data_IF_748480923601
#
_entry.id   IF_748480923601
#
_cell.length_a   1.000
_cell.length_b   1.000
_cell.length_c   1.000
_cell.angle_alpha   90.00
_cell.angle_beta   90.00
_cell.angle_gamma   90.00
#
_symmetry.space_group_name_H-M   'P 1'
#
loop_
_entity.id
_entity.type
_entity.pdbx_description
1 polymer ?
#
# COMPACT_ATOMS: atom_id res chain seq x y z
N UNK A 1 -10.45 4.74 35.40
CA UNK A 1 -8.78 4.25 34.86
C UNK A 1 -9.21 4.74 33.59
N UNK A 2 -8.18 5.93 32.84
CA UNK A 2 -8.25 6.56 31.49
C UNK A 2 -7.24 5.31 31.61
N UNK A 3 -7.89 4.97 30.36
CA UNK A 3 -6.54 4.37 29.22
C UNK A 3 -5.34 4.84 28.69
N UNK A 4 -4.56 4.59 28.62
CA UNK A 4 -3.16 5.16 27.81
C UNK A 4 -3.95 5.29 26.63
N UNK A 5 -3.81 6.35 25.77
CA UNK A 5 -3.86 6.63 24.17
C UNK A 5 -2.74 5.90 23.84
N UNK A 6 -2.30 4.74 23.11
CA UNK A 6 -1.29 4.13 22.50
C UNK A 6 -0.85 5.23 21.41
N UNK A 7 0.08 6.07 21.99
CA UNK A 7 0.28 7.15 20.69
C UNK A 7 1.14 6.12 19.57
N UNK A 8 1.05 5.84 18.30
CA UNK A 8 1.98 4.89 17.61
C UNK A 8 2.29 5.31 16.24
N UNK A 9 3.28 6.05 15.94
CA UNK A 9 3.39 6.52 14.71
C UNK A 9 3.16 5.59 13.43
N UNK A 10 2.83 4.17 13.79
CA UNK A 10 2.04 3.36 12.48
C UNK A 10 1.17 4.37 11.85
N UNK A 11 0.49 5.06 12.66
CA UNK A 11 -1.23 5.79 12.13
C UNK A 11 -0.47 7.07 11.42
N UNK A 12 0.85 7.20 11.28
CA UNK A 12 0.60 8.49 10.18
C UNK A 12 1.45 8.09 8.90
N UNK A 13 1.34 7.04 8.39
CA UNK A 13 1.19 6.61 7.48
C UNK A 13 -0.10 6.03 6.47
N UNK A 14 -1.08 6.44 7.20
CA UNK A 14 -2.37 6.24 6.76
C UNK A 14 -2.83 7.06 5.12
N UNK A 15 -1.70 8.39 5.01
CA UNK A 15 -2.26 8.99 3.20
C UNK A 15 -1.16 8.06 2.32
N UNK A 16 -0.21 7.08 2.50
CA UNK A 16 0.03 6.02 1.55
C UNK A 16 -0.74 5.10 1.04
N UNK A 17 -2.10 4.83 2.71
CA UNK A 17 -2.54 3.61 1.87
C UNK A 17 -4.34 4.07 1.60
N UNK A 18 -4.35 4.12 0.00
CA UNK A 18 -5.86 4.38 -0.95
C UNK A 18 -6.85 3.49 -0.97
N UNK A 19 -7.98 2.83 -0.11
CA UNK A 19 -8.48 1.93 -0.35
C UNK A 19 -9.97 3.05 -1.04
N UNK A 20 -11.20 2.27 -1.50
CA UNK A 20 -11.99 2.25 -1.78
C UNK A 20 -13.25 1.05 -2.71
N UNK A 21 -14.33 1.12 -2.53
CA UNK A 21 -15.56 0.65 -3.25
C UNK A 21 -15.37 1.26 -4.73
N UNK A 22 -15.51 0.41 -5.87
CA UNK A 22 -15.82 1.61 -7.03
C UNK A 22 -17.66 0.97 -7.12
N UNK A 23 -18.57 2.13 -6.79
CA UNK A 23 -19.88 2.31 -6.44
C UNK A 23 -20.92 1.82 -7.78
N UNK A 24 -20.14 1.43 -8.89
CA UNK A 24 -20.77 0.80 -10.18
C UNK A 24 -20.13 -0.55 -10.45
N UNK A 25 -19.24 -0.77 -9.49
CA UNK A 25 -19.28 -2.96 -10.17
C UNK A 25 -19.06 -3.52 -8.71
N UNK A 26 -19.30 -3.06 -7.08
CA UNK A 26 -18.95 -3.27 -5.76
C UNK A 26 -17.47 -3.51 -5.47
N UNK A 27 -16.50 -3.51 -6.35
CA UNK A 27 -14.95 -3.70 -6.04
C UNK A 27 -14.26 -3.19 -5.14
N UNK A 28 -14.06 -3.54 -4.42
CA UNK A 28 -12.71 -2.95 -3.22
C UNK A 28 -10.90 -3.19 -3.89
N UNK A 29 -10.78 -2.03 -4.02
CA UNK A 29 -9.85 -1.95 -4.39
C UNK A 29 -8.73 -1.38 -3.57
N UNK A 30 -7.42 -1.45 -3.28
CA UNK A 30 -6.60 -0.83 -2.15
C UNK A 30 -5.38 -0.58 -2.86
N UNK A 31 -4.71 0.16 -2.73
CA UNK A 31 -3.48 0.75 -3.08
C UNK A 31 -2.52 1.37 -2.13
N UNK A 32 -1.24 0.52 -1.79
CA UNK A 32 0.24 0.77 -0.72
C UNK A 32 1.12 1.95 -1.58
N UNK A 33 0.97 2.91 -1.23
CA UNK A 33 2.36 3.57 -1.54
C UNK A 33 3.84 3.12 -0.65
N UNK A 34 5.09 2.77 -1.27
CA UNK A 34 5.81 2.51 -0.63
C UNK A 34 7.31 3.47 -0.22
N UNK A 35 7.32 3.43 0.72
CA UNK A 35 8.52 4.39 1.02
C UNK A 35 9.67 4.54 -0.08
N UNK A 36 10.19 5.65 -0.25
CA UNK A 36 11.58 5.41 -1.61
C UNK A 36 12.49 5.05 -1.36
N UNK A 37 12.86 3.99 -2.47
CA UNK A 37 14.29 2.97 -2.25
C UNK A 37 14.98 3.82 -2.38
N UNK A 38 16.29 3.99 -1.18
CA UNK A 38 17.10 5.29 -0.89
C UNK A 38 18.51 4.04 -1.88
N UNK A 39 18.32 3.66 -2.61
CA UNK A 39 19.66 2.82 -3.38
C UNK A 39 20.90 3.71 -3.72
N UNK A 40 22.20 2.80 -3.85
CA UNK A 40 23.60 3.13 -4.06
C UNK A 40 23.63 4.40 -2.98
N UNK A 41 24.07 4.45 -2.51
CA UNK A 41 24.23 5.46 -1.14
C UNK A 41 23.69 6.97 -2.00
N UNK A 42 22.57 6.89 -1.95
CA UNK A 42 21.72 7.80 -1.95
C UNK A 42 21.63 8.69 -3.61
N UNK A 43 22.67 7.96 -4.83
CA UNK A 43 22.84 8.43 -5.71
C UNK A 43 22.26 7.65 -6.68
N UNK A 44 21.62 6.52 -6.49
CA UNK A 44 20.54 6.16 -7.38
C UNK A 44 19.40 6.54 -7.52
N UNK A 45 18.28 6.53 -8.95
CA UNK A 45 17.19 7.38 -8.90
C UNK A 45 16.32 6.63 -8.31
N UNK A 46 15.66 7.53 -7.84
CA UNK A 46 13.99 7.50 -7.22
C UNK A 46 13.04 6.59 -7.91
N UNK A 47 12.95 4.90 -7.73
CA UNK A 47 11.53 4.36 -7.95
C UNK A 47 10.58 4.90 -6.89
N UNK A 48 9.61 4.76 -7.59
CA UNK A 48 7.77 4.50 -6.86
C UNK A 48 7.37 3.70 -7.29
N UNK A 49 7.26 2.55 -6.03
CA UNK A 49 6.42 1.50 -6.03
C UNK A 49 5.39 1.69 -4.80
N UNK A 50 4.53 1.14 -5.64
CA UNK A 50 3.00 1.04 -5.22
C UNK A 50 2.73 -0.47 -5.25
N UNK A 51 1.97 -0.98 -3.93
CA UNK A 51 1.42 -2.38 -4.01
C UNK A 51 -0.11 -2.30 -4.49
N UNK A 52 -0.52 -2.92 -5.18
CA UNK A 52 -2.23 -2.79 -5.61
C UNK A 52 -2.91 -3.86 -5.48
N UNK A 53 -3.91 -3.81 -5.00
CA UNK A 53 -4.91 -5.25 -4.87
C UNK A 53 -6.08 -4.83 -5.54
N UNK A 54 -6.26 -5.98 -6.43
CA UNK A 54 -7.87 -5.71 -6.90
C UNK A 54 -8.56 -7.42 -7.05
N UNK A 55 -9.62 -7.76 -6.51
CA UNK A 55 -10.28 -8.69 -6.64
C UNK A 55 -10.40 -9.51 -7.77
N UNK A 56 -10.24 -8.81 -9.10
CA UNK A 56 -10.16 -9.36 -10.12
C UNK A 56 -9.00 -10.53 -10.37
N UNK A 57 -7.69 -9.73 -10.09
CA UNK A 57 -6.84 -10.27 -10.44
C UNK A 57 -6.56 -11.73 -9.40
N UNK A 58 -6.87 -12.88 -9.81
CA UNK A 58 -6.73 -13.97 -9.38
C UNK A 58 -5.41 -14.46 -8.50
N UNK A 59 -4.16 -13.97 -9.47
CA UNK A 59 -3.24 -14.55 -9.27
C UNK A 59 -2.27 -14.12 -7.87
N UNK A 60 -1.88 -14.84 -7.55
CA UNK A 60 -0.38 -14.78 -6.56
C UNK A 60 0.96 -14.43 -7.16
N UNK A 61 1.31 -13.75 -6.84
CA UNK A 61 2.72 -13.15 -7.72
C UNK A 61 3.73 -12.98 -6.48
N UNK A 62 3.54 -13.44 -5.36
CA UNK A 62 4.40 -13.27 -4.02
C UNK A 62 4.28 -12.45 -3.29
N UNK A 63 2.90 -11.57 -3.75
CA UNK A 63 2.14 -10.88 -2.69
C UNK A 63 1.05 -10.90 -2.17
N UNK A 64 0.49 -12.03 -2.29
CA UNK A 64 -0.53 -12.82 -2.08
C UNK A 64 -1.64 -12.55 -3.24
N UNK A 65 -2.78 -13.20 -3.13
CA UNK A 65 -4.15 -13.34 -4.34
C UNK A 65 -4.23 -11.98 -4.45
N UNK A 66 -4.11 -11.56 -5.91
CA UNK A 66 -4.89 -10.10 -5.88
C UNK A 66 -4.31 -8.75 -6.01
N UNK A 67 -2.67 -9.18 -5.07
CA UNK A 67 -1.78 -8.11 -4.77
C UNK A 67 -0.50 -8.69 -6.12
N UNK A 68 0.01 -7.01 -6.59
CA UNK A 68 0.77 -7.19 -6.96
C UNK A 68 1.24 -5.92 -6.83
N UNK A 69 2.96 -5.89 -7.19
CA UNK A 69 3.86 -4.52 -7.70
C UNK A 69 3.73 -4.26 -8.73
N UNK A 70 3.04 -2.13 -8.50
CA UNK A 70 3.11 -1.54 -9.66
C UNK A 70 4.54 -1.20 -9.75
N UNK A 71 4.77 -0.99 -10.75
CA UNK A 71 6.17 -0.65 -10.84
C UNK A 71 6.48 0.87 -12.20
#
# INVERSE_FOLDING_TARGET
>A
MPTPTVHSNAFNFLSFVQAGVDPRTGQYTCSISLPELKANHLCGPIVPLSLGFSPMNSRDTGFGKGWGLQL
#
